data_IF_324662075836
#
_entry.id   IF_324662075836
#
_cell.length_a   1.000
_cell.length_b   1.000
_cell.length_c   1.000
_cell.angle_alpha   90.00
_cell.angle_beta   90.00
_cell.angle_gamma   90.00
#
_symmetry.space_group_name_H-M   'P 1'
#
loop_
_entity.id
_entity.type
_entity.pdbx_description
1 polymer ?
#
# COMPACT_ATOMS: atom_id res chain seq x y z
N UNK A 1 7.06 3.89 -5.62
CA UNK A 1 5.72 3.06 -5.18
C UNK A 1 4.88 1.92 -6.21
N UNK A 2 5.66 3.04 -7.51
CA UNK A 2 5.26 2.54 -8.94
C UNK A 2 6.13 0.97 -9.06
N UNK A 3 7.39 1.01 -9.04
CA UNK A 3 8.04 -0.06 -8.71
C UNK A 3 7.50 -1.63 -8.04
N UNK A 4 7.25 -1.24 -6.72
CA UNK A 4 6.57 -2.03 -5.54
C UNK A 4 5.34 -2.97 -6.14
N UNK A 5 4.59 -1.78 -7.19
CA UNK A 5 3.19 -2.15 -7.58
C UNK A 5 3.47 -3.00 -8.53
N UNK A 6 4.13 -2.74 -9.56
CA UNK A 6 4.53 -3.13 -10.62
C UNK A 6 5.24 -5.27 -10.43
N UNK A 7 6.27 -5.38 -8.94
CA UNK A 7 6.93 -6.11 -8.64
C UNK A 7 5.87 -7.27 -8.28
N UNK A 8 4.85 -6.59 -7.60
CA UNK A 8 3.52 -7.46 -7.34
C UNK A 8 2.36 -7.85 -8.45
N UNK A 9 2.95 -7.68 -9.70
CA UNK A 9 1.52 -7.38 -10.85
C UNK A 9 0.26 -6.92 -9.81
N UNK A 10 -0.01 -6.42 -9.74
CA UNK A 10 -0.86 -5.45 -8.96
C UNK A 10 -1.72 -4.65 -10.07
N UNK A 11 -2.40 -5.27 -10.67
CA UNK A 11 -3.41 -4.07 -11.78
C UNK A 11 -4.31 -3.40 -11.16
N UNK A 12 -5.15 -3.81 -10.02
CA UNK A 12 -6.17 -3.34 -9.46
C UNK A 12 -6.09 -3.21 -7.74
N UNK A 13 -5.55 -1.71 -7.34
CA UNK A 13 -5.20 -1.43 -5.83
C UNK A 13 -6.57 -0.58 -5.55
N UNK A 14 -6.62 -0.31 -4.24
CA UNK A 14 -7.08 0.16 -2.96
C UNK A 14 -6.53 1.14 -2.62
N UNK A 15 -6.67 2.25 -3.19
CA UNK A 15 -6.00 3.52 -2.23
C UNK A 15 -6.56 4.58 -0.67
N UNK A 16 -5.69 4.12 -0.39
CA UNK A 16 -5.91 5.09 1.25
C UNK A 16 -4.61 6.22 1.98
N UNK A 17 -5.03 7.43 1.62
CA UNK A 17 -3.96 8.13 2.36
C UNK A 17 -4.49 9.09 3.38
N UNK A 18 -3.72 9.19 4.46
CA UNK A 18 -3.55 10.06 5.27
C UNK A 18 -4.29 11.47 4.91
N UNK A 19 -4.11 12.09 4.16
CA UNK A 19 -3.85 13.20 3.47
C UNK A 19 -5.38 13.92 3.42
N UNK A 20 -5.59 15.19 2.96
CA UNK A 20 -7.27 15.65 2.54
C UNK A 20 -6.94 15.46 1.52
N UNK A 21 -8.33 15.26 1.03
CA UNK A 21 -9.18 15.35 -0.20
C UNK A 21 -8.61 15.83 -1.87
N UNK A 22 -8.11 16.95 -1.54
CA UNK A 22 -7.56 17.67 -2.81
C UNK A 22 -6.35 17.03 -3.30
N UNK A 23 -5.16 16.91 -1.99
CA UNK A 23 -4.35 16.00 -1.94
C UNK A 23 -4.04 14.80 -2.53
N UNK A 24 -4.83 13.46 -2.11
CA UNK A 24 -5.49 12.39 -2.32
C UNK A 24 -5.87 12.83 -4.22
N UNK A 25 -6.57 13.24 -4.53
CA UNK A 25 -6.96 13.44 -5.96
C UNK A 25 -5.86 13.39 -6.41
N UNK A 26 -4.94 13.47 -5.96
CA UNK A 26 -3.71 13.79 -7.52
C UNK A 26 -3.12 12.67 -7.39
N UNK A 27 -3.19 11.60 -6.90
CA UNK A 27 -3.01 10.18 -6.79
C UNK A 27 -3.33 9.28 -7.80
N UNK A 28 -4.72 9.50 -8.23
CA UNK A 28 -5.15 9.14 -9.31
C UNK A 28 -5.07 9.00 -10.51
N UNK A 29 -4.72 10.26 -11.18
CA UNK A 29 -4.09 10.53 -12.37
C UNK A 29 -2.85 9.95 -12.36
N UNK A 30 -1.99 9.90 -11.47
CA UNK A 30 -0.17 9.55 -11.61
C UNK A 30 -0.08 8.28 -11.51
N UNK A 31 -1.28 7.62 -10.59
CA UNK A 31 -1.19 5.94 -10.53
C UNK A 31 -1.86 5.48 -11.98
N UNK A 32 -2.18 5.91 -12.57
CA UNK A 32 -3.27 5.78 -13.89
C UNK A 32 -2.50 5.87 -15.17
N UNK A 33 -1.58 7.02 -14.93
CA UNK A 33 -0.69 7.42 -15.99
C UNK A 33 0.76 5.86 -16.02
N UNK A 34 0.80 5.13 -15.15
CA UNK A 34 1.51 4.04 -14.63
C UNK A 34 1.00 2.63 -14.44
N UNK A 35 -0.12 2.85 -15.66
CA UNK A 35 -1.06 1.58 -15.79
C UNK A 35 -1.37 1.04 -14.78
N UNK A 36 -1.85 1.77 -13.22
CA UNK A 36 -2.16 1.22 -12.44
C UNK A 36 -3.90 1.91 -11.64
N UNK A 37 -4.67 0.84 -11.90
CA UNK A 37 -5.84 0.74 -11.59
C UNK A 37 -6.69 1.36 -10.39
N UNK A 38 -6.71 2.32 -9.81
CA UNK A 38 -7.41 2.28 -8.63
C UNK A 38 -8.88 2.54 -8.24
N UNK A 39 -9.14 1.06 -8.21
CA UNK A 39 -10.67 -0.05 -7.88
C UNK A 39 -11.83 0.93 -6.21
N UNK A 40 -10.86 1.48 -5.58
CA UNK A 40 -11.36 1.63 -4.91
C UNK A 40 -10.67 3.04 -4.17
N UNK A 41 -11.20 4.08 -3.45
CA UNK A 41 -10.13 5.13 -2.53
C UNK A 41 -10.77 5.57 -1.55
N UNK A 42 -10.34 6.19 -0.91
CA UNK A 42 -10.52 6.98 0.54
C UNK A 42 -9.09 7.89 0.90
N UNK A 43 -9.83 8.69 2.32
CA UNK A 43 -8.94 9.48 2.72
C UNK A 43 -9.54 9.69 4.28
N UNK A 44 -8.01 9.98 5.03
CA UNK A 44 -8.46 9.59 6.76
C UNK A 44 -8.28 10.94 7.15
N UNK A 45 -8.25 12.44 5.84
CA UNK A 45 -8.05 13.76 6.18
C UNK A 45 -7.49 14.45 7.56
N UNK A 46 -6.38 13.75 7.97
CA UNK A 46 -5.55 13.94 8.83
C UNK A 46 -4.89 15.19 8.66
N UNK A 47 -5.27 16.45 9.44
CA UNK A 47 -4.87 17.64 9.08
C UNK A 47 -3.32 17.64 9.64
N UNK A 48 -2.70 16.86 10.56
CA UNK A 48 -1.07 17.15 10.97
C UNK A 48 -0.25 15.88 10.91
N UNK A 49 0.97 15.84 10.70
CA UNK A 49 1.67 15.02 10.42
C UNK A 49 1.49 14.16 12.02
N UNK A 50 1.42 14.42 13.06
CA UNK A 50 0.65 13.61 14.57
C UNK A 50 -0.43 12.98 14.50
N UNK A 51 -1.63 12.95 13.63
CA UNK A 51 -2.87 12.94 13.71
C UNK A 51 -2.63 11.93 12.43
N UNK A 52 -1.78 11.66 11.10
CA UNK A 52 -1.30 11.13 10.12
C UNK A 52 -0.75 9.82 11.06
N UNK A 53 -0.10 10.24 12.34
CA UNK A 53 0.72 9.06 12.37
C UNK A 53 -0.61 8.00 13.25
N UNK A 54 -0.93 8.75 13.63
CA UNK A 54 -2.16 8.31 14.86
C UNK A 54 -3.53 7.62 14.11
N UNK A 55 -3.83 7.87 12.93
CA UNK A 55 -4.72 7.39 12.23
C UNK A 55 -5.02 6.04 11.97
N UNK A 56 -5.69 5.61 13.05
CA UNK A 56 -5.87 4.26 13.63
C UNK A 56 -6.91 2.95 12.46
N UNK A 57 -6.07 2.03 12.52
CA UNK A 57 -6.66 1.06 11.66
C UNK A 57 -8.36 0.72 11.56
N UNK A 58 -9.19 1.44 12.44
CA UNK A 58 -10.46 1.20 12.70
C UNK A 58 -11.21 1.51 11.32
N UNK A 59 -10.52 2.84 10.36
CA UNK A 59 -10.79 2.99 8.88
C UNK A 59 -10.74 2.02 7.99
N UNK A 60 -9.61 1.06 8.37
CA UNK A 60 -9.64 0.07 6.84
C UNK A 60 -10.30 -1.07 6.90
N UNK A 61 -11.56 -1.39 8.29
CA UNK A 61 -12.83 -2.47 7.26
C UNK A 61 -13.59 -1.17 6.87
N UNK A 62 -13.84 -0.32 7.10
CA UNK A 62 -14.77 0.14 6.26
C UNK A 62 -13.86 1.02 4.98
N UNK A 63 -13.22 0.43 3.87
CA UNK A 63 -13.07 0.71 2.67
C UNK A 63 -13.88 -0.47 2.13
N UNK A 64 -14.53 -0.69 1.72
CA UNK A 64 -15.58 -1.93 0.65
C UNK A 64 -13.89 -3.04 0.13
N UNK A 65 -14.06 -4.06 0.78
CA UNK A 65 -13.48 -5.11 0.77
C UNK A 65 -13.76 -5.40 -1.09
N UNK A 66 -12.86 -5.15 -1.64
CA UNK A 66 -12.49 -5.66 -2.91
C UNK A 66 -12.72 -7.40 -2.95
N UNK A 67 -14.23 -7.73 -3.16
CA UNK A 67 -14.30 -9.08 -3.42
C UNK A 67 -14.43 -9.55 -4.34
N UNK A 68 -13.45 -11.09 -4.39
CA UNK A 68 -13.13 -11.85 -4.93
C UNK A 68 -14.13 -12.83 -5.91
N UNK A 69 -14.94 -11.91 -6.31
CA UNK A 69 -15.96 -12.79 -7.30
C UNK A 69 -14.98 -12.36 -8.81
N UNK A 70 -13.97 -13.24 -9.11
CA UNK A 70 -14.19 -13.15 -10.92
C UNK A 70 -12.60 -13.63 -10.93
N UNK A 71 -12.16 -14.29 -12.08
CA UNK A 71 -10.75 -15.15 -12.18
C UNK A 71 -9.28 -14.20 -12.35
N UNK A 72 -9.96 -13.12 -12.26
CA UNK A 72 -8.67 -12.10 -12.38
C UNK A 72 -7.55 -11.75 -11.07
N UNK A 73 -6.51 -12.65 -11.31
CA UNK A 73 -5.94 -12.59 -9.89
C UNK A 73 -4.84 -11.70 -9.80
N UNK A 74 -4.78 -10.11 -8.98
CA UNK A 74 -4.33 -9.72 -8.58
C UNK A 74 -4.73 -8.13 -7.91
N UNK A 75 -4.88 -8.64 -6.49
CA UNK A 75 -5.36 -7.54 -5.19
C UNK A 75 -4.07 -6.90 -4.77
N UNK A 76 -3.86 -5.89 -4.58
CA UNK A 76 -3.27 -5.51 -3.62
C UNK A 76 -3.91 -3.76 -2.95
N UNK A 77 -3.68 -3.98 -1.33
CA UNK A 77 -4.31 -2.53 -1.14
C UNK A 77 -3.01 -1.85 -0.72
N UNK A 78 -2.95 -0.55 -1.18
CA UNK A 78 -2.22 0.25 -1.28
C UNK A 78 -2.45 1.32 -0.19
N UNK A 79 -2.10 1.41 1.47
CA UNK A 79 -2.61 2.76 2.61
C UNK A 79 -0.78 3.15 1.83
N UNK A 80 -0.96 4.54 1.36
CA UNK A 80 -0.52 5.46 1.84
C UNK A 80 -0.21 6.08 2.99
N UNK A 81 -0.19 5.32 4.24
CA UNK A 81 -0.11 5.43 5.53
C UNK A 81 1.56 5.95 5.64
N UNK A 82 1.96 6.77 6.75
CA UNK A 82 3.27 7.46 7.36
C UNK A 82 3.72 5.71 8.28
N UNK A 83 5.01 6.21 7.98
CA UNK A 83 5.59 5.24 8.40
C UNK A 83 5.67 4.36 9.53
N UNK A 84 5.03 4.91 11.11
CA UNK A 84 4.35 3.73 11.82
C UNK A 84 4.06 2.80 11.53
N UNK A 85 2.39 2.89 10.68
CA UNK A 85 2.22 1.77 9.92
C UNK A 85 2.87 0.45 9.38
N UNK A 86 3.77 0.70 8.76
CA UNK A 86 4.84 -0.08 8.19
C UNK A 86 4.88 -1.71 8.50
N UNK A 87 5.31 -1.12 10.44
CA UNK A 87 5.69 -2.71 10.77
C UNK A 87 4.28 -3.34 11.60
N UNK A 88 2.91 -3.21 10.94
CA UNK A 88 1.72 -3.94 11.47
C UNK A 88 1.46 -4.24 10.06
N UNK A 89 2.04 -3.89 8.72
CA UNK A 89 1.56 -4.46 7.07
C UNK A 89 1.19 -6.17 7.31
N UNK A 90 1.82 -7.24 8.59
CA UNK A 90 1.48 -8.38 8.09
C UNK A 90 0.61 -8.62 8.98
N UNK A 91 -0.22 -7.52 10.07
CA UNK A 91 -1.39 -7.57 11.02
C UNK A 91 -2.61 -7.67 9.89
N UNK A 92 -2.36 -6.32 9.03
CA UNK A 92 -3.27 -6.33 8.38
C UNK A 92 -3.07 -7.04 6.99
N UNK A 93 -2.28 -8.02 6.57
CA UNK A 93 -2.14 -8.72 5.47
C UNK A 93 -3.39 -9.97 6.13
N UNK A 94 -2.93 -10.52 7.08
CA UNK A 94 -3.64 -11.24 7.70
C UNK A 94 -5.24 -11.07 8.20
N UNK A 95 -5.80 -10.12 8.17
CA UNK A 95 -6.61 -10.07 8.48
C UNK A 95 -7.82 -9.47 7.05
N UNK A 96 -6.67 -8.73 6.07
CA UNK A 96 -7.94 -8.70 4.92
C UNK A 96 -7.71 -9.30 3.93
N UNK A 97 -6.98 -10.65 4.05
CA UNK A 97 -6.47 -11.97 2.77
C UNK A 97 -5.97 -11.34 1.71
N UNK A 98 -5.34 -9.85 1.67
CA UNK A 98 -4.76 -9.13 0.73
C UNK A 98 -3.39 -8.65 1.21
N UNK A 99 -2.25 -8.01 -0.43
CA UNK A 99 -1.24 -7.79 -0.21
C UNK A 99 -1.23 -6.13 0.53
N UNK A 100 -0.93 -5.75 1.40
CA UNK A 100 -0.82 -4.53 1.96
C UNK A 100 0.95 -3.82 1.84
N UNK A 101 0.73 -2.52 1.16
CA UNK A 101 1.83 -1.96 1.50
C UNK A 101 1.72 -0.45 1.54
N UNK A 102 2.98 0.25 2.55
CA UNK A 102 3.21 1.05 2.54
C UNK A 102 4.52 2.15 1.85
N UNK A 103 4.29 3.40 1.62
CA UNK A 103 5.21 4.06 0.60
C UNK A 103 6.46 3.67 1.55
N UNK A 104 6.88 3.85 2.72
CA UNK A 104 8.39 3.80 3.26
C UNK A 104 8.37 2.20 2.91
N UNK A 105 7.73 1.21 2.72
CA UNK A 105 8.13 -0.44 2.40
C UNK A 105 8.90 -0.55 1.28
N UNK A 106 7.97 0.36 0.57
CA UNK A 106 8.14 0.35 -1.06
C UNK A 106 9.42 1.24 -1.33
N UNK A 107 9.63 2.48 -0.74
CA UNK A 107 10.72 3.17 -0.78
C UNK A 107 11.96 1.85 -0.30
N UNK A 108 11.70 1.54 1.12
CA UNK A 108 12.79 0.57 1.73
C UNK A 108 13.69 -0.43 0.71
N UNK A 109 12.24 -1.07 0.29
CA UNK A 109 12.44 -1.94 -1.19
C UNK A 109 13.14 -1.85 -1.82
N UNK A 110 12.90 -0.10 -2.83
CA UNK A 110 13.66 -0.01 -4.17
C UNK A 110 15.11 0.58 -3.17
N UNK A 111 14.87 1.37 -2.65
CA UNK A 111 16.67 1.40 -2.18
C UNK A 111 17.15 0.04 -2.03
N UNK A 112 16.62 -0.75 -1.26
CA UNK A 112 17.64 -1.98 -0.72
C UNK A 112 17.90 -2.75 -2.23
N UNK A 113 16.99 -2.54 -2.97
CA UNK A 113 17.35 -3.22 -4.22
C UNK A 113 18.27 -2.55 -4.96
N UNK A 114 18.55 -0.76 -5.67
CA UNK A 114 19.47 -0.39 -5.71
C UNK A 114 20.82 -0.57 -5.60
N UNK A 115 20.94 -1.05 -4.37
CA UNK A 115 22.26 -0.92 -3.45
C UNK A 115 23.07 -3.00 -3.41
N UNK A 116 21.92 -3.38 -4.47
CA UNK A 116 22.23 -4.93 -4.38
C UNK A 116 21.79 -5.81 -3.57
N UNK A 117 21.21 -5.31 -2.52
CA UNK A 117 20.40 -6.11 -1.32
C UNK A 117 19.71 -7.04 -1.43
N UNK A 118 20.01 -8.57 -1.35
CA UNK A 118 18.96 -9.79 -1.95
C UNK A 118 18.41 -9.66 -1.14
N UNK A 119 18.81 -10.12 0.51
CA UNK A 119 18.20 -10.88 1.61
C UNK A 119 16.91 -10.55 1.53
N UNK A 120 15.53 -11.46 2.29
CA UNK A 120 14.39 -11.30 2.60
C UNK A 120 14.49 -10.47 4.17
N UNK A 121 13.64 -9.48 4.18
CA UNK A 121 13.73 -8.59 5.49
C UNK A 121 12.00 -8.87 6.25
N UNK A 122 12.25 -9.78 6.98
CA UNK A 122 10.51 -10.76 7.37
C UNK A 122 10.30 -9.70 8.36
N UNK A 123 8.97 -9.95 9.00
CA UNK A 123 7.82 -9.15 9.74
C UNK A 123 7.06 -7.55 9.04
N UNK A 124 7.91 -7.37 8.18
CA UNK A 124 7.48 -5.90 7.44
C UNK A 124 6.35 -6.35 6.19
N UNK A 125 5.66 -7.32 6.11
CA UNK A 125 4.28 -7.77 4.81
C UNK A 125 5.28 -8.38 4.38
N UNK A 126 4.44 -8.79 3.11
CA UNK A 126 4.99 -9.59 1.84
C UNK A 126 5.75 -8.74 0.46
N UNK A 127 5.50 -7.79 0.84
CA UNK A 127 6.58 -6.96 -0.26
C UNK A 127 7.98 -7.03 0.34
N UNK A 128 8.66 -7.05 1.96
CA UNK A 128 9.60 -7.48 2.05
C UNK A 128 9.86 -8.93 2.47
N UNK A 129 8.95 -9.46 2.95
CA UNK A 129 9.49 -10.66 2.85
C UNK A 129 9.57 -11.62 2.01
N UNK A 130 9.54 -11.37 0.93
CA UNK A 130 10.31 -11.21 -0.65
C UNK A 130 11.55 -10.91 -0.95
N UNK A 131 12.47 -12.21 -1.52
CA UNK A 131 13.48 -12.29 -2.05
C UNK A 131 13.97 -10.78 -3.15
N UNK A 132 15.16 -9.95 -3.35
CA UNK A 132 15.27 -9.16 -4.29
C UNK A 132 15.55 -9.81 -5.25
N UNK A 133 14.84 -10.29 -6.49
CA UNK A 133 15.94 -10.92 -7.81
C UNK A 133 15.66 -9.70 -8.32
#
# INVERSE_FOLDING_TARGET
MIEALKRVRAERVALLTPYGYEFHQKFLPFLKQADIHVATDGVFDCKTDIESVSCRLRRFSTLPRCSSTGRRRTRSLYPALPCRSCSNSHVFEAELGIRVMCSTQAMARHALKLVGYKKAINGFGKLLDAPRV
#
